data_IF_742706494519
#
_entry.id   IF_742706494519
#
_cell.length_a   1.000
_cell.length_b   1.000
_cell.length_c   1.000
_cell.angle_alpha   90.00
_cell.angle_beta   90.00
_cell.angle_gamma   90.00
#
_symmetry.space_group_name_H-M   'P 1'
#
loop_
_entity.id
_entity.type
_entity.pdbx_description
1 polymer ?
#
# COMPACT_ATOMS: atom_id res chain seq x y z
N UNK A 1 18.48 -92.58 -30.87
CA UNK A 1 19.49 -92.85 -32.27
C UNK A 1 19.13 -91.36 -32.57
N UNK A 2 20.58 -90.37 -32.71
CA UNK A 2 20.84 -89.45 -33.95
C UNK A 2 19.75 -88.00 -33.79
N UNK A 3 20.18 -87.14 -33.48
CA UNK A 3 20.82 -85.79 -34.03
C UNK A 3 20.75 -85.48 -35.34
N UNK A 4 20.41 -84.04 -35.15
CA UNK A 4 20.15 -83.04 -36.26
C UNK A 4 20.46 -81.55 -35.89
N UNK A 5 21.63 -81.13 -35.84
CA UNK A 5 21.83 -79.80 -35.41
C UNK A 5 21.72 -79.02 -36.44
N UNK A 6 20.76 -77.87 -36.38
CA UNK A 6 20.44 -76.06 -37.28
C UNK A 6 20.47 -74.97 -36.37
N UNK A 7 22.12 -74.86 -36.35
CA UNK A 7 22.01 -73.48 -35.81
C UNK A 7 21.59 -72.42 -36.45
N UNK A 8 20.77 -71.31 -35.71
CA UNK A 8 20.30 -69.83 -36.41
C UNK A 8 21.25 -68.89 -35.28
N UNK A 9 22.22 -68.48 -35.89
CA UNK A 9 23.50 -67.21 -34.71
C UNK A 9 22.05 -65.91 -34.16
N UNK A 10 22.49 -66.25 -33.10
CA UNK A 10 21.98 -65.16 -32.17
C UNK A 10 22.51 -63.67 -32.82
N UNK A 11 21.77 -62.97 -33.46
CA UNK A 11 22.02 -61.67 -33.57
C UNK A 11 22.34 -61.02 -32.74
N UNK A 12 23.27 -60.53 -32.26
CA UNK A 12 23.91 -59.93 -30.95
C UNK A 12 23.22 -58.25 -31.32
N UNK A 13 21.97 -58.20 -30.79
CA UNK A 13 21.75 -56.90 -30.81
C UNK A 13 22.53 -55.63 -29.80
N UNK A 14 23.33 -55.41 -30.50
CA UNK A 14 24.45 -54.40 -29.55
C UNK A 14 23.31 -53.46 -29.27
N UNK A 15 23.05 -53.09 -27.88
CA UNK A 15 23.00 -52.09 -27.35
C UNK A 15 23.37 -50.94 -27.42
N UNK A 16 23.52 -49.79 -28.36
CA UNK A 16 24.75 -48.93 -28.71
C UNK A 16 24.36 -48.38 -27.39
N UNK A 17 24.67 -48.13 -26.07
CA UNK A 17 24.33 -47.11 -25.09
C UNK A 17 25.69 -46.03 -25.59
N UNK A 18 24.97 -44.91 -26.29
CA UNK A 18 26.00 -43.93 -26.66
C UNK A 18 26.73 -43.58 -25.21
N UNK A 19 28.46 -43.19 -25.15
CA UNK A 19 28.83 -42.84 -23.59
C UNK A 19 28.44 -41.66 -23.50
N UNK A 20 28.42 -40.81 -22.24
CA UNK A 20 27.97 -40.08 -21.19
C UNK A 20 28.10 -38.87 -22.24
N UNK A 21 29.33 -38.42 -22.86
CA UNK A 21 30.06 -37.60 -23.90
C UNK A 21 29.20 -37.15 -24.75
N UNK A 22 28.65 -37.90 -25.89
CA UNK A 22 27.76 -38.44 -26.66
C UNK A 22 26.60 -37.98 -26.47
N UNK A 23 25.90 -38.43 -25.44
CA UNK A 23 24.34 -38.05 -24.76
C UNK A 23 24.20 -36.44 -24.58
N UNK A 24 25.73 -35.71 -24.15
CA UNK A 24 25.69 -34.37 -23.81
C UNK A 24 25.24 -33.42 -24.98
N UNK A 25 26.10 -34.36 -26.37
CA UNK A 25 26.12 -33.20 -27.41
C UNK A 25 24.94 -33.08 -28.64
N UNK A 26 23.98 -34.04 -28.01
CA UNK A 26 22.61 -33.98 -28.10
C UNK A 26 22.17 -33.09 -28.59
N UNK A 27 21.42 -32.44 -29.97
CA UNK A 27 21.07 -31.49 -30.06
C UNK A 27 19.17 -31.70 -29.51
N UNK A 28 19.02 -30.90 -28.36
CA UNK A 28 17.59 -30.69 -27.74
C UNK A 28 16.63 -29.37 -28.10
N UNK A 29 15.53 -29.50 -27.81
CA UNK A 29 14.97 -27.90 -27.97
C UNK A 29 14.32 -27.93 -26.02
N UNK A 30 14.46 -26.60 -25.98
CA UNK A 30 13.72 -26.04 -24.97
C UNK A 30 12.44 -26.42 -24.35
N UNK A 31 12.46 -27.42 -22.84
CA UNK A 31 10.80 -27.39 -22.86
C UNK A 31 10.33 -26.64 -22.74
N UNK A 32 10.36 -25.47 -22.15
CA UNK A 32 9.45 -24.47 -22.18
C UNK A 32 9.08 -23.96 -22.98
N UNK A 33 7.51 -24.13 -23.25
CA UNK A 33 6.67 -23.54 -23.67
C UNK A 33 6.59 -21.99 -24.46
N UNK A 34 7.19 -21.84 -25.83
CA UNK A 34 7.16 -20.76 -26.32
C UNK A 34 9.21 -20.22 -26.65
N UNK A 35 9.66 -21.08 -25.87
CA UNK A 35 11.12 -20.56 -26.15
C UNK A 35 11.63 -21.12 -27.09
N UNK A 36 11.60 -22.19 -27.68
CA UNK A 36 11.82 -22.99 -29.14
C UNK A 36 13.14 -23.70 -29.12
N UNK A 37 14.26 -22.67 -28.50
CA UNK A 37 15.52 -22.45 -28.75
C UNK A 37 16.25 -24.16 -28.53
N UNK A 38 17.12 -24.55 -29.95
CA UNK A 38 17.75 -25.68 -29.75
C UNK A 38 19.22 -26.00 -29.66
N UNK A 39 19.69 -26.19 -28.46
CA UNK A 39 20.89 -26.16 -27.55
C UNK A 39 21.52 -27.79 -27.76
N UNK A 40 22.58 -27.78 -27.43
CA UNK A 40 23.54 -29.17 -26.64
C UNK A 40 23.22 -29.70 -25.15
N UNK A 41 22.54 -30.70 -25.21
CA UNK A 41 21.99 -30.91 -24.07
C UNK A 41 22.52 -30.58 -22.46
N UNK A 42 23.53 -30.68 -22.57
CA UNK A 42 25.15 -30.58 -21.82
C UNK A 42 24.64 -28.75 -21.49
N UNK A 43 24.24 -27.77 -22.52
CA UNK A 43 24.08 -26.20 -21.93
C UNK A 43 22.59 -26.51 -21.36
N UNK A 44 21.79 -27.07 -21.75
CA UNK A 44 20.32 -27.34 -21.28
C UNK A 44 20.47 -26.61 -20.06
N UNK A 45 21.08 -27.04 -18.75
CA UNK A 45 21.19 -26.51 -17.35
C UNK A 45 21.72 -24.72 -17.10
N UNK A 46 22.24 -24.67 -18.25
CA UNK A 46 23.12 -23.08 -18.17
C UNK A 46 21.66 -22.31 -19.02
N UNK A 47 21.03 -22.81 -20.15
CA UNK A 47 20.34 -21.93 -21.03
C UNK A 47 18.92 -21.77 -19.83
N UNK A 48 18.24 -22.96 -19.31
CA UNK A 48 17.39 -22.86 -18.35
C UNK A 48 17.72 -21.61 -16.81
N UNK A 49 19.23 -21.52 -16.57
CA UNK A 49 19.55 -20.72 -15.45
C UNK A 49 19.56 -19.17 -16.04
N UNK A 50 20.26 -19.02 -16.75
CA UNK A 50 20.39 -17.52 -17.37
C UNK A 50 19.77 -17.21 -18.83
N UNK A 51 19.45 -18.11 -19.42
CA UNK A 51 19.20 -17.39 -20.84
C UNK A 51 17.83 -17.78 -21.61
N UNK A 52 17.29 -18.23 -20.73
CA UNK A 52 15.67 -18.76 -20.63
C UNK A 52 14.76 -17.71 -20.36
N UNK A 53 14.11 -16.77 -21.49
CA UNK A 53 13.13 -16.32 -20.71
C UNK A 53 11.73 -16.44 -20.53
N UNK A 54 11.37 -17.73 -21.33
CA UNK A 54 10.09 -18.52 -20.18
C UNK A 54 10.50 -19.33 -18.90
N UNK A 55 11.16 -19.15 -18.48
CA UNK A 55 11.67 -19.61 -17.04
C UNK A 55 10.87 -18.98 -15.86
N UNK A 56 9.88 -20.00 -15.12
CA UNK A 56 9.27 -18.77 -14.38
C UNK A 56 10.08 -19.03 -12.74
N UNK A 57 10.34 -17.36 -12.38
CA UNK A 57 11.46 -17.30 -10.70
C UNK A 57 10.18 -16.81 -9.86
N UNK A 58 10.75 -17.50 -8.74
CA UNK A 58 9.61 -17.26 -7.81
C UNK A 58 10.03 -15.61 -7.09
N UNK A 59 9.36 -14.40 -7.11
CA UNK A 59 9.80 -13.46 -6.85
C UNK A 59 10.17 -13.80 -4.96
N UNK A 60 10.65 -12.75 -4.71
CA UNK A 60 11.39 -12.22 -3.20
C UNK A 60 10.39 -12.52 -2.21
N UNK A 61 10.03 -13.31 -1.45
CA UNK A 61 8.85 -13.77 -0.73
C UNK A 61 8.42 -12.92 0.18
N UNK A 62 8.81 -11.53 -0.06
CA UNK A 62 7.74 -10.15 0.88
C UNK A 62 6.68 -9.76 -0.37
N UNK A 63 6.55 -10.23 -1.81
CA UNK A 63 5.85 -10.18 -2.95
C UNK A 63 4.96 -11.45 -3.01
N UNK A 64 3.74 -11.18 -2.33
CA UNK A 64 2.64 -11.83 -2.40
C UNK A 64 2.31 -12.51 -3.80
N UNK A 65 3.15 -12.46 -4.84
CA UNK A 65 2.68 -12.60 -6.03
C UNK A 65 2.93 -13.32 -6.83
N UNK A 66 2.55 -14.55 -8.24
CA UNK A 66 2.70 -15.75 -8.15
C UNK A 66 4.32 -15.58 -9.06
N UNK A 67 4.83 -16.63 -9.11
CA UNK A 67 6.15 -16.66 -10.34
C UNK A 67 5.91 -16.46 -11.57
N UNK A 68 6.60 -15.37 -12.18
CA UNK A 68 6.33 -14.92 -13.56
C UNK A 68 7.70 -15.20 -14.29
N UNK A 69 6.94 -15.35 -15.70
CA UNK A 69 8.51 -15.81 -16.71
C UNK A 69 9.45 -14.57 -16.57
N UNK A 70 10.50 -14.87 -17.13
CA UNK A 70 11.40 -13.80 -17.00
C UNK A 70 10.75 -12.76 -18.03
N UNK A 71 10.56 -13.09 -19.15
CA UNK A 71 10.15 -11.93 -20.30
C UNK A 71 9.04 -10.67 -19.29
N UNK A 72 8.46 -11.47 -18.82
CA UNK A 72 6.86 -11.09 -18.07
C UNK A 72 7.60 -10.15 -16.50
N UNK A 73 8.83 -9.94 -16.74
CA UNK A 73 9.08 -9.67 -15.36
C UNK A 73 9.26 -8.26 -15.14
N UNK A 74 9.27 -7.29 -16.24
CA UNK A 74 8.98 -6.63 -16.17
C UNK A 74 7.78 -5.64 -16.24
N UNK A 75 6.87 -6.37 -16.78
CA UNK A 75 5.55 -6.10 -16.70
C UNK A 75 4.94 -6.39 -15.74
N UNK A 76 5.20 -7.49 -15.03
CA UNK A 76 4.66 -7.87 -13.57
C UNK A 76 5.24 -6.15 -12.28
N UNK A 77 6.89 -6.29 -12.58
CA UNK A 77 7.41 -5.23 -11.75
C UNK A 77 6.09 -3.79 -12.24
N UNK A 78 5.82 -3.31 -13.00
CA UNK A 78 5.35 -2.23 -13.28
C UNK A 78 3.87 -2.25 -12.95
N UNK A 79 3.29 -3.72 -12.98
CA UNK A 79 1.58 -4.26 -12.36
C UNK A 79 1.71 -4.50 -10.84
N UNK A 80 3.26 -4.69 -10.18
CA UNK A 80 3.25 -5.54 -8.64
C UNK A 80 2.95 -4.43 -7.37
N UNK A 81 1.48 -4.68 -7.32
CA UNK A 81 1.51 -3.83 -6.13
C UNK A 81 2.09 -3.54 -4.73
N UNK A 82 3.44 -4.95 -4.39
CA UNK A 82 3.93 -4.53 -3.37
C UNK A 82 5.39 -3.74 -4.05
N UNK A 83 5.36 -3.40 -5.16
CA UNK A 83 6.49 -2.00 -5.69
C UNK A 83 6.39 -0.77 -4.97
N UNK A 84 7.60 -0.83 -4.59
CA UNK A 84 8.27 0.30 -3.64
C UNK A 84 7.84 2.09 -4.66
N UNK A 85 7.52 2.99 -3.91
CA UNK A 85 6.69 3.93 -4.43
C UNK A 85 7.37 5.32 -4.28
N UNK A 86 7.64 6.38 -4.47
CA UNK A 86 8.31 7.80 -3.29
C UNK A 86 7.11 8.58 -3.53
N UNK A 87 6.80 8.48 -2.24
CA UNK A 87 5.77 9.60 -2.07
C UNK A 87 6.19 11.18 -2.61
N UNK A 88 5.51 12.00 -3.47
CA UNK A 88 5.42 13.08 -4.15
C UNK A 88 5.68 14.06 -2.92
N UNK A 89 4.98 14.02 -2.28
CA UNK A 89 4.55 14.93 -0.54
C UNK A 89 6.12 14.86 0.57
N UNK A 90 6.08 13.83 0.85
CA UNK A 90 7.13 13.49 1.66
C UNK A 90 8.77 12.64 1.26
N UNK A 91 8.58 12.18 0.15
CA UNK A 91 9.72 11.68 -0.52
C UNK A 91 9.47 9.81 0.05
N UNK A 92 8.65 9.83 1.05
CA UNK A 92 9.06 8.55 1.34
C UNK A 92 8.90 7.33 0.55
N UNK A 93 9.85 6.00 1.20
CA UNK A 93 9.50 4.83 0.12
C UNK A 93 8.12 4.20 1.20
N UNK A 94 6.85 4.21 0.25
CA UNK A 94 5.97 3.34 0.67
C UNK A 94 5.88 2.33 -0.91
N UNK A 95 5.00 0.79 -0.21
CA UNK A 95 4.63 0.00 -0.99
C UNK A 95 3.53 0.82 -1.84
N UNK A 96 2.89 0.20 -2.85
CA UNK A 96 2.19 1.03 -4.01
C UNK A 96 0.52 0.93 -3.36
N UNK A 97 0.47 -0.32 -3.08
CA UNK A 97 -1.02 -0.56 -2.19
C UNK A 97 -1.05 0.29 -1.06
N UNK A 98 -0.01 1.06 -0.63
CA UNK A 98 -0.32 1.42 0.83
C UNK A 98 -0.35 2.93 0.84
N UNK A 99 0.04 3.78 -0.98
CA UNK A 99 0.28 4.52 -0.87
C UNK A 99 -0.90 6.03 -0.79
N UNK A 100 -2.61 5.46 -1.38
CA UNK A 100 -3.59 5.83 -0.81
C UNK A 100 -3.43 5.83 1.20
N UNK A 101 -3.76 4.83 1.67
CA UNK A 101 -3.58 5.44 3.18
C UNK A 101 -2.53 5.91 3.32
N UNK A 102 -0.98 6.03 3.33
CA UNK A 102 -0.41 7.18 3.08
C UNK A 102 -0.51 7.80 3.37
N UNK A 103 -1.06 8.73 1.96
CA UNK A 103 -1.73 9.94 1.64
C UNK A 103 -2.81 10.66 2.83
N UNK A 104 -3.96 9.57 3.18
CA UNK A 104 -4.70 9.40 4.31
C UNK A 104 -4.54 10.07 5.50
N UNK A 105 -3.24 9.04 6.06
CA UNK A 105 -3.31 8.75 7.51
C UNK A 105 -1.68 8.71 7.69
N UNK A 106 -0.32 8.38 7.38
CA UNK A 106 0.66 8.34 7.15
C UNK A 106 1.91 9.66 6.91
N UNK A 107 1.13 10.33 5.99
CA UNK A 107 1.71 11.72 4.89
C UNK A 107 1.76 12.74 5.87
N UNK A 108 3.28 12.93 6.43
CA UNK A 108 2.93 14.38 7.00
C UNK A 108 2.82 15.44 6.25
N UNK A 109 3.01 15.61 5.03
CA UNK A 109 2.89 16.93 3.80
C UNK A 109 1.80 17.16 3.17
N UNK A 110 0.91 15.72 3.43
CA UNK A 110 -0.54 15.42 2.40
C UNK A 110 -0.97 16.97 2.46
N UNK A 111 -1.68 17.98 1.23
CA UNK A 111 -2.24 19.17 1.15
C UNK A 111 -3.55 18.63 1.88
N UNK A 112 -3.85 19.37 3.30
CA UNK A 112 -5.43 18.96 3.16
C UNK A 112 -6.42 20.47 3.59
N UNK A 113 -7.18 20.58 2.51
CA UNK A 113 -8.09 21.80 3.02
C UNK A 113 -8.70 22.05 4.26
N UNK A 114 -9.36 23.27 5.19
CA UNK A 114 -9.91 23.14 6.36
C UNK A 114 -11.23 22.95 6.14
N UNK A 115 -12.01 21.54 6.81
CA UNK A 115 -13.34 20.82 6.60
C UNK A 115 -14.23 22.10 6.97
N UNK A 116 -13.78 23.22 7.86
CA UNK A 116 -14.87 24.83 7.96
C UNK A 116 -14.50 25.12 6.98
N UNK A 117 -13.92 25.12 5.75
CA UNK A 117 -13.44 26.39 4.28
C UNK A 117 -13.25 27.39 5.00
N UNK A 118 -12.37 26.96 5.71
CA UNK A 118 -11.75 28.78 6.19
C UNK A 118 -10.85 29.52 5.27
N UNK A 119 -10.66 28.70 3.93
CA UNK A 119 -9.52 28.96 3.20
C UNK A 119 -8.30 28.83 2.71
N UNK A 120 -7.87 28.23 4.34
CA UNK A 120 -6.53 27.44 4.62
C UNK A 120 -6.34 25.90 3.99
N UNK A 121 -5.16 26.00 3.93
CA UNK A 121 -4.90 24.77 3.69
C UNK A 121 -3.40 23.78 4.13
N UNK A 122 -3.67 22.95 4.87
CA UNK A 122 -2.28 22.82 5.81
C UNK A 122 -1.88 21.60 5.69
N UNK A 123 -0.29 21.19 5.73
CA UNK A 123 0.37 19.93 5.46
C UNK A 123 0.07 18.73 6.66
N UNK A 124 -0.77 17.80 6.10
CA UNK A 124 -0.47 16.98 7.05
C UNK A 124 -2.00 16.78 8.19
N UNK A 125 -1.69 15.74 8.87
CA UNK A 125 -2.84 15.87 9.65
C UNK A 125 -3.00 16.58 10.68
N UNK A 126 -1.88 16.05 11.18
CA UNK A 126 -1.29 16.92 12.79
C UNK A 126 -1.84 18.56 12.65
N UNK A 127 -1.09 19.16 11.69
CA UNK A 127 -0.92 20.82 11.79
C UNK A 127 -2.88 21.32 10.98
N UNK A 128 -3.94 20.43 10.51
CA UNK A 128 -5.25 20.46 10.16
C UNK A 128 -5.78 20.18 11.66
N UNK A 129 -5.31 19.22 12.78
CA UNK A 129 -5.93 19.12 13.44
C UNK A 129 -5.74 20.41 14.54
N UNK A 130 -4.39 20.69 14.67
CA UNK A 130 -3.88 22.70 15.58
C UNK A 130 -4.73 23.56 15.27
N UNK A 131 -4.71 23.88 13.88
CA UNK A 131 -5.42 24.18 12.89
C UNK A 131 -6.35 24.77 13.57
N UNK A 132 -7.98 23.97 13.25
CA UNK A 132 -9.15 23.10 13.32
C UNK A 132 -9.53 23.50 14.90
N UNK A 133 -8.86 23.10 15.75
CA UNK A 133 -8.94 23.28 17.55
C UNK A 133 -8.43 24.96 17.66
N UNK A 134 -7.28 25.23 17.50
CA UNK A 134 -6.98 26.40 18.04
C UNK A 134 -6.92 28.13 17.39
N UNK A 135 -6.79 28.05 16.05
CA UNK A 135 -6.59 29.32 15.00
C UNK A 135 -7.89 29.24 14.10
N UNK A 136 -8.58 28.23 13.68
CA UNK A 136 -9.70 28.22 12.85
C UNK A 136 -10.67 29.18 13.08
N UNK A 137 -10.77 30.28 12.11
CA UNK A 137 -11.88 31.34 12.57
C UNK A 137 -13.24 30.86 12.74
N UNK A 138 -13.88 30.03 11.74
CA UNK A 138 -15.09 29.22 11.41
C UNK A 138 -15.40 28.24 12.59
N UNK A 139 -14.41 27.58 13.14
CA UNK A 139 -14.52 27.15 14.53
C UNK A 139 -15.57 27.22 15.47
N UNK A 140 -16.86 26.51 15.56
CA UNK A 140 -17.71 26.81 16.37
C UNK A 140 -17.53 26.60 18.07
N UNK A 141 -17.55 27.59 18.40
CA UNK A 141 -17.04 27.80 20.19
C UNK A 141 -18.30 27.81 20.98
N UNK A 142 -17.84 27.13 21.95
CA UNK A 142 -19.36 27.98 23.27
C UNK A 142 -18.69 29.50 23.78
N UNK A 143 -19.84 29.75 23.79
CA UNK A 143 -20.07 31.19 24.91
C UNK A 143 -20.00 30.85 26.77
N UNK A 144 -18.63 31.58 26.51
CA UNK A 144 -18.71 31.48 28.24
C UNK A 144 -19.27 31.43 28.88
N UNK A 145 -20.87 32.09 29.10
CA UNK A 145 -21.94 32.33 29.69
C UNK A 145 -23.08 31.53 28.81
N UNK A 146 -22.57 30.43 28.29
CA UNK A 146 -23.71 29.09 27.84
C UNK A 146 -23.93 28.09 28.31
N UNK A 147 -22.81 28.11 30.22
CA UNK A 147 -23.61 27.12 31.32
C UNK A 147 -24.57 28.39 32.34
N UNK A 148 -24.46 29.55 31.92
CA UNK A 148 -25.89 30.47 32.70
C UNK A 148 -26.79 30.98 31.78
N UNK A 149 -26.80 30.17 30.82
CA UNK A 149 -28.43 30.26 29.96
C UNK A 149 -28.03 30.98 28.86
N UNK A 150 -27.18 31.83 28.61
CA UNK A 150 -26.90 32.53 27.34
C UNK A 150 -27.81 31.58 25.82
N UNK A 151 -28.71 32.80 25.13
CA UNK A 151 -28.99 31.52 24.33
C UNK A 151 -28.38 31.57 22.74
N UNK A 152 -27.37 32.05 22.64
CA UNK A 152 -26.32 32.65 21.37
C UNK A 152 -25.22 31.54 21.65
N UNK A 153 -25.51 30.62 22.78
CA UNK A 153 -24.31 29.69 22.88
C UNK A 153 -23.38 29.34 22.02
N UNK A 154 -23.57 28.36 21.12
CA UNK A 154 -22.43 28.32 20.05
C UNK A 154 -21.94 29.40 19.23
N UNK A 155 -21.39 29.79 18.42
CA UNK A 155 -20.69 31.20 17.63
C UNK A 155 -19.05 30.51 17.22
N UNK A 156 -19.20 31.01 15.87
CA UNK A 156 -17.45 31.22 15.21
C UNK A 156 -16.89 32.01 16.01
N UNK A 157 -15.69 31.48 16.33
CA UNK A 157 -14.19 31.72 16.80
C UNK A 157 -14.39 33.41 16.68
N UNK A 158 -14.31 33.67 15.20
CA UNK A 158 -14.32 35.12 14.98
C UNK A 158 -15.59 35.52 15.35
N UNK A 159 -16.31 35.56 15.69
CA UNK A 159 -17.66 36.21 16.29
C UNK A 159 -17.92 36.36 17.31
N UNK A 160 -17.26 35.69 18.37
CA UNK A 160 -17.40 35.02 19.55
C UNK A 160 -16.63 36.71 20.28
N UNK A 161 -16.11 37.31 19.82
CA UNK A 161 -15.45 38.30 21.00
C UNK A 161 -16.26 39.76 20.95
N UNK A 162 -17.04 39.55 19.62
CA UNK A 162 -18.30 40.37 19.03
C UNK A 162 -19.26 40.97 19.94
N UNK A 163 -19.38 39.23 19.94
CA UNK A 163 -20.85 38.66 20.77
C UNK A 163 -20.85 38.97 22.14
N UNK A 164 -19.37 38.80 22.90
CA UNK A 164 -19.37 39.04 24.41
C UNK A 164 -19.25 40.16 24.34
N UNK A 165 -19.04 41.31 23.95
CA UNK A 165 -19.08 42.89 23.95
C UNK A 165 -20.69 42.80 24.05
N UNK A 166 -21.29 42.85 22.72
CA UNK A 166 -22.80 43.16 22.51
C UNK A 166 -23.90 42.59 23.64
N UNK A 167 -23.33 41.31 24.16
CA UNK A 167 -24.31 41.18 25.16
C UNK A 167 -23.67 41.05 26.04
N UNK A 168 -22.69 41.71 26.34
CA UNK A 168 -22.00 41.97 27.97
C UNK A 168 -23.33 42.36 29.20
N UNK A 169 -24.36 43.11 28.67
CA UNK A 169 -25.29 43.88 30.16
C UNK A 169 -26.11 42.84 30.28
N UNK A 170 -26.09 41.41 29.19
CA UNK A 170 -27.40 40.53 29.06
C UNK A 170 -26.40 39.40 29.89
N UNK A 171 -25.29 38.85 29.62
CA UNK A 171 -24.39 38.07 30.36
C UNK A 171 -24.42 38.80 32.15
N UNK A 172 -24.18 39.63 32.41
CA UNK A 172 -23.98 40.44 33.82
C UNK A 172 -25.50 39.75 34.44
N UNK A 173 -26.82 39.93 34.24
CA UNK A 173 -28.00 39.52 34.55
C UNK A 173 -28.16 38.08 34.67
N UNK A 174 -27.46 37.15 33.97
CA UNK A 174 -27.50 35.68 33.91
C UNK A 174 -26.67 35.12 35.18
N UNK A 175 -25.89 35.83 35.40
CA UNK A 175 -24.52 35.80 36.19
C UNK A 175 -25.55 36.03 37.87
N UNK A 176 -26.13 37.46 37.97
CA UNK A 176 -26.82 38.31 38.64
C UNK A 176 -27.88 36.72 39.16
N UNK A 177 -28.55 36.50 38.42
CA UNK A 177 -29.73 35.76 38.14
C UNK A 177 -29.08 34.21 39.05
N UNK A 178 -28.54 33.50 38.96
CA UNK A 178 -27.42 32.22 38.81
C UNK A 178 -27.24 32.21 40.72
N UNK A 179 -27.04 33.74 40.98
CA UNK A 179 -26.34 34.01 42.40
C UNK A 179 -27.63 34.08 43.32
N UNK A 180 -28.71 34.34 42.47
CA UNK A 180 -29.70 34.55 43.63
C UNK A 180 -30.82 33.04 43.67
N UNK A 181 -30.57 32.00 43.11
CA UNK A 181 -30.66 30.45 43.34
C UNK A 181 -29.57 29.29 43.18
N UNK A 182 -28.33 29.83 44.61
CA UNK A 182 -27.68 28.76 44.30
C UNK A 182 -27.86 27.30 44.30
N UNK A 183 -29.11 26.32 44.65
CA UNK A 183 -29.76 25.48 45.35
C UNK A 183 -30.05 24.05 44.65
N UNK A 184 -30.15 24.32 42.98
CA UNK A 184 -30.47 23.27 42.40
C UNK A 184 -29.26 22.69 41.69
N UNK A 185 -28.44 22.83 41.76
CA UNK A 185 -27.16 22.41 41.25
C UNK A 185 -26.46 21.20 41.87
N UNK A 186 -26.80 20.75 43.04
CA UNK A 186 -25.71 19.38 43.74
C UNK A 186 -27.09 18.56 44.20
N UNK A 187 -28.08 18.02 43.35
CA UNK A 187 -28.63 17.18 43.19
C UNK A 187 -28.85 16.39 42.14
N UNK A 188 -27.45 15.78 41.76
CA UNK A 188 -26.97 14.90 40.80
C UNK A 188 -25.77 13.68 41.20
#
# INVERSE_FOLDING_TARGET
SAAGRGGLTAGRVQTIWPREREVQQLTVRCPRTGCGAAMELGGLRSHLATACQFVERALPASSASPASRRCDLAAHRAACRERQVACVFCSASVPYRQLNFHYLFGCSNFPMPCPHRCGRVLAGHQRLHEHVDRACPLTLVLCPFASFGCPAANRHRRDLGRHVAEAHSYHLQLLWQQQQHPHQQHQQ
#
